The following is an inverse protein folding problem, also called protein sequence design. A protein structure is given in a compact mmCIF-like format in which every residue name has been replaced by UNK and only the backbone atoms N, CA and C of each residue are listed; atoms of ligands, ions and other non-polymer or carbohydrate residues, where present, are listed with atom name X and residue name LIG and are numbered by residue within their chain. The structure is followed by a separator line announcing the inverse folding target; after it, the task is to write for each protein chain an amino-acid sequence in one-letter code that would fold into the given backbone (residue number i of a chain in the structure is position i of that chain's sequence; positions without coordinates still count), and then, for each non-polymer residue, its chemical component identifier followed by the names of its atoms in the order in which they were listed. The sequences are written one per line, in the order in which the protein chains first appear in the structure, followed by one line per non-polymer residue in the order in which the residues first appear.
data_IF_190461380507
#
_entry.id   IF_190461380507
#
_cell.length_a   1.000
_cell.length_b   1.000
_cell.length_c   1.000
_cell.angle_alpha   90.00
_cell.angle_beta   90.00
_cell.angle_gamma   90.00
#
_symmetry.space_group_name_H-M   'P 1'
#
loop_
_entity.id
_entity.type
_entity.pdbx_description
1 polymer ?
#
# COMPACT_ATOMS: atom_id res chain seq x y z
N UNK A 1 21.10 11.65 -8.85
CA UNK A 1 20.96 10.25 -8.43
C UNK A 1 19.71 10.55 -7.83
N UNK A 2 18.99 8.99 -8.66
CA UNK A 2 17.97 8.25 -8.64
C UNK A 2 17.80 8.01 -6.85
N UNK A 3 17.11 8.40 -6.06
CA UNK A 3 16.56 7.62 -4.43
C UNK A 3 16.40 5.76 -5.01
N UNK A 4 17.56 5.08 -4.31
CA UNK A 4 16.93 3.55 -4.81
C UNK A 4 15.48 3.29 -4.04
N UNK A 5 14.80 3.05 -4.48
CA UNK A 5 13.37 2.10 -3.64
C UNK A 5 14.45 1.26 -2.64
N UNK A 6 14.06 1.82 -1.67
CA UNK A 6 14.38 1.53 -0.24
C UNK A 6 13.12 1.02 0.53
N UNK A 7 13.15 -0.30 0.58
CA UNK A 7 11.43 -0.93 1.55
C UNK A 7 11.97 -0.22 3.02
N UNK A 8 10.85 0.69 2.96
CA UNK A 8 11.13 1.89 4.04
C UNK A 8 11.05 0.52 5.61
N UNK A 9 10.28 -0.55 5.46
CA UNK A 9 10.65 -1.39 6.78
C UNK A 9 11.70 -1.80 7.23
N UNK A 10 13.09 -1.57 6.24
CA UNK A 10 13.94 -1.82 6.92
C UNK A 10 15.00 -0.73 7.28
N UNK A 11 14.25 0.75 7.70
CA UNK A 11 14.46 1.93 8.20
C UNK A 11 14.30 1.32 9.33
N UNK A 12 13.69 0.89 10.35
CA UNK A 12 13.36 0.69 11.92
C UNK A 12 14.30 0.19 12.58
N UNK A 13 14.73 0.70 13.55
CA UNK A 13 14.88 -0.43 14.54
C UNK A 13 13.98 -1.77 15.38
N UNK A 14 14.51 -2.44 15.79
CA UNK A 14 13.87 -3.67 16.19
C UNK A 14 13.29 -3.44 17.11
N UNK A 15 11.79 -3.59 17.45
CA UNK A 15 11.52 -3.60 18.83
C UNK A 15 11.34 -4.85 19.58
N UNK A 16 10.63 -4.67 20.68
CA UNK A 16 10.61 -6.04 21.73
C UNK A 16 10.07 -7.29 20.51
N UNK A 17 10.25 -8.06 21.29
CA UNK A 17 9.58 -9.61 21.16
C UNK A 17 7.96 -9.51 21.21
N UNK A 18 7.28 -9.60 20.47
CA UNK A 18 5.75 -9.79 21.05
C UNK A 18 5.06 -10.81 21.35
N UNK A 19 5.94 -12.17 20.64
CA UNK A 19 4.91 -13.63 20.41
C UNK A 19 6.11 -14.33 19.98
N UNK A 20 6.00 -15.93 20.63
CA UNK A 20 7.05 -16.48 20.50
C UNK A 20 6.67 -17.88 20.06
N UNK A 21 6.72 -18.79 19.38
CA UNK A 21 6.22 -20.30 20.04
C UNK A 21 6.98 -20.98 18.68
N UNK A 22 6.61 -22.61 18.59
CA UNK A 22 7.10 -23.22 17.46
C UNK A 22 5.68 -23.75 16.91
N UNK A 23 5.96 -24.31 15.42
CA UNK A 23 5.51 -24.15 14.42
C UNK A 23 5.61 -25.48 13.68
N UNK A 24 5.27 -26.08 13.17
CA UNK A 24 5.59 -27.76 12.48
C UNK A 24 5.44 -27.63 11.11
N UNK A 25 6.69 -28.03 10.62
CA UNK A 25 6.29 -28.37 8.71
C UNK A 25 5.20 -28.71 8.16
N UNK A 26 4.81 -28.05 7.51
CA UNK A 26 3.49 -28.40 6.62
C UNK A 26 2.42 -28.63 7.54
N UNK A 27 2.19 -27.58 8.91
CA UNK A 27 0.58 -27.12 9.16
C UNK A 27 0.47 -25.88 8.72
N UNK A 28 -0.16 -25.29 9.04
CA UNK A 28 -0.81 -23.84 8.75
C UNK A 28 -1.06 -23.73 10.28
N UNK A 29 -0.67 -22.22 10.74
CA UNK A 29 -0.40 -21.96 11.95
C UNK A 29 -0.89 -20.42 11.90
N UNK A 30 -1.47 -19.66 12.66
CA UNK A 30 -2.08 -18.52 12.88
C UNK A 30 -1.43 -17.54 13.68
N UNK A 31 -0.37 -17.07 13.69
CA UNK A 31 0.35 -16.58 14.76
C UNK A 31 -0.15 -14.99 15.18
N UNK A 32 -0.62 -14.44 13.82
CA UNK A 32 -0.96 -12.80 13.99
C UNK A 32 -2.67 -13.15 14.43
N UNK A 33 -2.54 -13.12 16.29
CA UNK A 33 -3.19 -12.35 16.57
C UNK A 33 -4.18 -11.42 16.94
N UNK A 34 -4.09 -10.54 18.03
CA UNK A 34 -4.58 -9.24 18.02
C UNK A 34 -3.56 -8.11 18.30
N UNK A 35 -2.38 -8.47 17.19
CA UNK A 35 -1.49 -7.01 16.95
C UNK A 35 -2.14 -5.75 17.15
N UNK A 36 -1.53 -4.67 17.62
CA UNK A 36 -1.85 -3.57 16.67
C UNK A 36 -1.50 -2.97 15.34
N UNK A 37 -1.79 -1.71 14.78
CA UNK A 37 -1.41 -1.80 13.87
C UNK A 37 0.21 -1.40 13.99
N UNK A 38 0.73 -1.54 12.66
CA UNK A 38 2.14 -1.59 12.69
C UNK A 38 3.15 -2.10 11.76
N UNK A 39 4.35 -2.23 11.77
CA UNK A 39 5.36 -2.81 10.95
C UNK A 39 5.76 -4.17 11.67
N UNK A 40 5.72 -5.50 11.01
CA UNK A 40 6.04 -6.36 11.92
C UNK A 40 7.09 -7.19 11.61
N UNK A 41 7.99 -7.89 12.15
CA UNK A 41 9.57 -8.86 11.70
C UNK A 41 8.70 -10.28 12.23
N UNK A 42 8.76 -10.99 11.52
CA UNK A 42 8.74 -12.78 11.69
C UNK A 42 10.29 -13.55 11.36
N UNK A 43 11.14 -14.00 12.62
CA UNK A 43 11.80 -14.63 12.20
C UNK A 43 11.46 -16.10 12.40
N UNK A 44 12.17 -16.83 11.73
CA UNK A 44 11.70 -18.50 11.69
C UNK A 44 12.93 -19.38 11.89
N UNK A 45 13.52 -19.99 12.50
CA UNK A 45 14.70 -20.65 13.19
C UNK A 45 14.30 -22.27 12.91
N UNK A 46 14.99 -23.00 12.26
CA UNK A 46 14.62 -24.70 12.49
C UNK A 46 15.55 -25.09 13.75
N UNK A 47 14.82 -25.56 14.07
CA UNK A 47 15.34 -27.20 15.46
C UNK A 47 15.94 -28.15 14.94
N UNK A 48 17.51 -28.46 15.15
CA UNK A 48 17.96 -29.27 14.36
C UNK A 48 19.18 -29.08 14.39
N UNK A 49 20.41 -29.82 13.44
CA UNK A 49 21.86 -29.77 12.79
C UNK A 49 22.04 -28.39 12.04
N UNK A 50 20.95 -28.24 11.41
CA UNK A 50 21.05 -27.28 10.12
C UNK A 50 20.56 -26.05 11.05
N UNK A 51 20.99 -24.52 10.91
CA UNK A 51 20.31 -23.64 11.53
C UNK A 51 20.00 -22.77 9.79
N UNK A 52 18.21 -22.89 9.56
CA UNK A 52 17.89 -22.48 8.79
C UNK A 52 17.05 -20.99 9.68
N UNK A 53 17.37 -19.73 8.86
CA UNK A 53 16.42 -18.81 9.64
C UNK A 53 16.11 -18.20 8.64
N UNK A 54 14.97 -17.65 8.33
CA UNK A 54 14.30 -16.97 7.32
C UNK A 54 13.22 -15.80 8.36
N UNK A 55 13.37 -14.61 7.50
CA UNK A 55 13.21 -13.34 8.13
C UNK A 55 12.26 -12.87 6.94
N UNK A 56 10.92 -12.68 7.84
CA UNK A 56 9.85 -11.39 6.56
C UNK A 56 9.44 -10.45 7.38
N UNK A 57 9.67 -9.56 7.38
CA UNK A 57 8.84 -7.85 7.25
C UNK A 57 7.50 -7.63 6.54
N UNK A 58 6.26 -7.10 7.35
CA UNK A 58 5.59 -6.95 6.63
C UNK A 58 4.84 -6.05 7.62
N UNK A 59 3.40 -5.34 7.46
CA UNK A 59 2.85 -4.35 7.64
C UNK A 59 1.27 -4.92 8.35
N UNK A 60 0.67 -4.39 9.24
CA UNK A 60 -0.25 -4.58 9.69
C UNK A 60 -1.45 -2.84 9.40
N UNK A 61 -2.24 -2.85 8.79
CA UNK A 61 -2.85 -1.75 8.60
C UNK A 61 -4.00 -1.87 8.76
N UNK A 62 -5.01 -0.79 8.54
CA UNK A 62 -6.57 -0.92 8.74
C UNK A 62 -6.89 -0.09 7.54
N UNK A 63 -7.10 -0.23 6.11
CA UNK A 63 -7.88 0.49 5.05
C UNK A 63 -8.55 1.39 5.26
N UNK A 64 -9.54 1.36 6.35
CA UNK A 64 -10.80 2.16 6.18
C UNK A 64 -10.29 3.15 7.23
N UNK A 65 -9.16 3.16 8.45
CA UNK A 65 -8.86 4.02 9.58
C UNK A 65 -7.48 5.12 8.83
N UNK A 66 -7.97 6.06 9.21
CA UNK A 66 -6.82 7.64 9.47
C UNK A 66 -5.58 7.11 9.20
N UNK A 67 -5.44 6.21 10.54
CA UNK A 67 -4.30 6.05 11.75
C UNK A 67 -3.44 5.28 10.51
N UNK A 68 -2.06 5.77 10.26
CA UNK A 68 -0.86 5.42 9.79
C UNK A 68 -0.37 3.99 10.67
N UNK A 69 -0.05 3.30 10.14
CA UNK A 69 0.39 1.82 10.63
C UNK A 69 1.73 2.28 11.48
N UNK A 70 2.59 3.11 10.42
CA UNK A 70 3.68 3.31 10.94
C UNK A 70 4.58 4.43 10.43
N UNK A 71 5.46 5.47 10.82
CA UNK A 71 5.63 6.53 10.16
C UNK A 71 6.12 6.54 8.83
N UNK A 72 5.79 7.59 7.59
CA UNK A 72 6.18 6.99 6.25
C UNK A 72 6.19 8.14 5.82
N UNK A 73 6.88 9.01 4.36
CA UNK A 73 7.06 9.88 4.30
C UNK A 73 5.70 10.06 2.79
N UNK A 74 5.43 9.24 2.00
CA UNK A 74 4.57 8.94 1.30
C UNK A 74 3.74 7.37 0.99
N UNK A 75 3.37 6.72 1.21
CA UNK A 75 2.44 5.38 1.35
C UNK A 75 1.68 5.32 -0.30
N UNK A 76 1.89 4.23 -0.98
CA UNK A 76 0.57 4.01 -1.77
C UNK A 76 0.23 2.56 -1.69
N UNK A 77 -0.75 2.21 -1.21
CA UNK A 77 -0.83 0.58 -1.26
C UNK A 77 -2.46 0.49 -1.86
N UNK A 78 -1.94 -0.81 -3.10
CA UNK A 78 -2.96 -1.41 -4.04
C UNK A 78 -4.01 -2.27 -3.18
N UNK A 79 -5.20 -2.31 -3.12
CA UNK A 79 -6.22 -2.71 -2.46
C UNK A 79 -6.93 -3.28 -4.16
N UNK A 80 -7.70 -2.49 -4.81
CA UNK A 80 -8.58 -3.41 -5.98
C UNK A 80 -8.43 -2.81 -7.26
N UNK A 81 -7.31 -3.23 -7.91
CA UNK A 81 -6.90 -2.28 -8.99
C UNK A 81 -7.51 -3.20 -10.46
N UNK A 82 -8.08 -3.98 -10.32
CA UNK A 82 -9.01 -4.56 -11.43
C UNK A 82 -10.19 -4.73 -11.09
N UNK A 83 -11.43 -3.84 -12.13
CA UNK A 83 -12.78 -3.78 -11.58
C UNK A 83 -13.58 -4.22 -12.82
N UNK A 84 -14.81 -4.03 -13.26
CA UNK A 84 -15.39 -4.11 -14.19
C UNK A 84 -16.49 -3.11 -14.24
N UNK A 85 -16.66 -2.13 -15.05
CA UNK A 85 -18.18 -1.47 -14.82
C UNK A 85 -19.27 -1.58 -14.22
N UNK A 86 -19.57 -0.84 -13.10
CA UNK A 86 -20.54 -1.19 -12.11
C UNK A 86 -19.46 -1.08 -10.54
N UNK A 87 -18.46 -1.62 -10.34
CA UNK A 87 -17.40 -1.94 -9.49
C UNK A 87 -16.71 -0.76 -9.00
N UNK A 88 -15.92 -0.78 -7.87
CA UNK A 88 -15.28 0.49 -7.72
C UNK A 88 -14.03 -0.09 -7.39
N UNK A 89 -12.70 0.35 -8.53
CA UNK A 89 -11.44 0.00 -7.81
C UNK A 89 -10.98 1.27 -6.76
N UNK A 90 -10.02 0.46 -5.98
CA UNK A 90 -9.37 1.08 -4.73
C UNK A 90 -8.40 1.23 -4.22
N UNK A 91 -7.35 2.27 -3.41
CA UNK A 91 -5.85 2.19 -3.25
C UNK A 91 -5.96 2.65 -1.45
N UNK A 92 -4.80 2.47 -1.37
CA UNK A 92 -4.91 3.85 0.08
C UNK A 92 -3.59 4.83 0.07
N UNK A 93 -3.84 6.13 -0.09
CA UNK A 93 -2.64 6.52 0.16
C UNK A 93 -2.18 7.40 1.40
N UNK A 94 -1.15 7.26 1.78
CA UNK A 94 -0.61 7.90 3.25
C UNK A 94 0.71 8.81 3.26
N UNK A 95 0.85 9.93 4.71
CA UNK A 95 1.84 10.29 5.01
C UNK A 95 2.31 10.80 5.81
N UNK A 96 2.83 10.71 6.95
CA UNK A 96 3.42 11.38 7.71
C UNK A 96 3.66 12.63 8.00
N UNK A 97 3.78 13.38 6.83
CA UNK A 97 3.69 14.94 6.67
C UNK A 97 2.95 15.45 7.08
N UNK A 98 2.86 16.80 7.53
CA UNK A 98 1.51 17.53 8.28
C UNK A 98 1.63 18.88 7.11
N UNK A 99 0.16 18.88 6.78
CA UNK A 99 0.16 19.75 5.42
C UNK A 99 0.62 19.35 3.93
N UNK A 100 0.92 18.33 3.92
CA UNK A 100 1.62 17.89 2.67
C UNK A 100 0.04 17.55 1.73
N UNK A 101 0.25 18.15 0.39
CA UNK A 101 -0.64 18.59 -0.44
C UNK A 101 -0.57 17.60 -1.63
N UNK A 102 -0.88 16.92 -1.93
CA UNK A 102 -0.86 16.03 -2.91
C UNK A 102 -1.85 16.36 -4.50
N UNK A 103 -1.68 16.63 -5.56
CA UNK A 103 -2.43 16.75 -6.63
C UNK A 103 -2.92 15.13 -6.95
N UNK A 104 -4.05 14.73 -7.37
CA UNK A 104 -4.39 13.46 -7.59
C UNK A 104 -5.47 13.77 -9.10
N UNK A 105 -4.75 12.96 -9.73
CA UNK A 105 -5.08 13.01 -11.15
C UNK A 105 -5.73 11.64 -11.37
N UNK A 106 -6.54 11.24 -12.10
CA UNK A 106 -7.42 10.20 -12.83
C UNK A 106 -7.16 10.63 -14.82
N UNK A 107 -6.67 9.63 -15.25
CA UNK A 107 -6.08 9.40 -16.86
C UNK A 107 -6.77 8.34 -17.58
N UNK A 108 -7.71 8.57 -18.40
CA UNK A 108 -7.75 8.16 -19.74
C UNK A 108 -7.60 7.92 -21.06
N UNK A 109 -6.83 7.43 -21.34
CA UNK A 109 -5.60 7.26 -22.18
C UNK A 109 -4.76 8.06 -22.05
N UNK A 110 -4.63 9.92 -22.85
CA UNK A 110 -3.58 10.68 -22.86
C UNK A 110 -4.50 11.93 -21.72
N UNK A 111 -5.68 11.92 -21.63
CA UNK A 111 -6.58 12.21 -21.04
C UNK A 111 -6.90 12.33 -19.61
N UNK A 112 -6.93 13.86 -18.83
CA UNK A 112 -7.35 14.40 -17.05
C UNK A 112 -8.67 14.11 -17.26
N UNK A 113 -9.32 13.50 -16.78
CA UNK A 113 -10.84 13.21 -16.65
C UNK A 113 -10.99 13.66 -15.47
N UNK A 114 -10.51 13.54 -14.33
CA UNK A 114 -10.52 14.48 -12.75
C UNK A 114 -9.42 14.12 -12.58
N UNK A 115 -9.63 15.57 -11.31
CA UNK A 115 -8.12 16.30 -10.94
C UNK A 115 -8.75 16.65 -9.72
N UNK A 116 -7.74 16.68 -8.61
CA UNK A 116 -8.33 17.57 -7.12
C UNK A 116 -6.86 17.46 -6.05
N UNK A 117 -6.58 18.30 -5.81
CA UNK A 117 -6.19 18.46 -4.39
C UNK A 117 -6.36 17.53 -3.30
N UNK A 118 -5.42 16.67 -2.63
CA UNK A 118 -6.17 16.17 -1.55
C UNK A 118 -4.77 16.87 -0.61
N UNK A 119 -5.22 16.87 0.64
CA UNK A 119 -4.06 17.19 2.00
C UNK A 119 -4.40 16.13 2.70
N UNK A 120 -3.37 15.86 3.36
CA UNK A 120 -2.68 14.49 4.03
C UNK A 120 -1.82 15.25 5.65
N UNK A 121 -2.59 15.19 6.80
CA UNK A 121 -2.29 15.86 8.02
C UNK A 121 -1.70 14.34 9.04
N UNK A 122 -0.64 13.80 8.53
CA UNK A 122 -0.07 12.74 9.33
C UNK A 122 -1.80 11.66 9.39
N UNK A 123 -1.73 11.54 8.11
CA UNK A 123 -3.28 10.37 8.16
C UNK A 123 -3.21 9.35 6.57
N UNK A 124 -3.74 8.79 6.58
CA UNK A 124 -4.31 7.90 5.76
C UNK A 124 -5.69 7.93 5.19
N UNK A 125 -5.58 7.69 3.59
CA UNK A 125 -6.96 7.64 3.14
C UNK A 125 -7.22 6.67 1.90
N UNK A 126 -7.94 5.70 2.26
CA UNK A 126 -8.80 5.13 0.83
C UNK A 126 -9.36 5.96 0.18
N UNK A 127 -8.89 5.54 -1.10
CA UNK A 127 -9.87 6.36 -2.71
C UNK A 127 -10.39 5.31 -3.19
N UNK A 128 -11.17 5.92 -3.95
CA UNK A 128 -12.14 4.61 -4.53
C UNK A 128 -12.69 5.64 -5.42
N UNK A 129 -12.38 4.86 -6.98
CA UNK A 129 -12.72 5.29 -8.13
C UNK A 129 -14.19 4.30 -8.70
N UNK A 130 -15.32 4.85 -9.19
CA UNK A 130 -16.46 4.35 -9.53
C UNK A 130 -16.04 3.98 -10.84
N UNK A 131 -16.15 2.38 -11.47
CA UNK A 131 -15.61 2.48 -12.87
C UNK A 131 -17.26 2.45 -13.71
N UNK A 132 -16.78 3.44 -14.74
CA UNK A 132 -17.96 3.52 -15.71
C UNK A 132 -17.32 2.31 -17.41
N UNK A 133 -18.67 2.36 -18.05
CA UNK A 133 -18.34 1.84 -19.49
C UNK A 133 -17.36 2.35 -19.81
N UNK A 134 -17.66 3.41 -20.33
CA UNK A 134 -16.37 4.28 -20.93
C UNK A 134 -14.78 4.11 -20.72
N UNK A 135 -14.64 3.21 -19.25
CA UNK A 135 -13.39 3.40 -19.27
C UNK A 135 -12.77 1.60 -19.39
N UNK A 136 -13.52 1.16 -20.22
CA UNK A 136 -12.81 0.16 -20.96
C UNK A 136 -11.44 0.28 -21.43
N UNK A 137 -10.48 -1.02 -20.90
CA UNK A 137 -9.34 -0.83 -21.61
C UNK A 137 -8.25 -0.06 -20.67
N UNK A 138 -8.71 0.45 -19.31
CA UNK A 138 -8.26 0.65 -18.19
C UNK A 138 -8.13 2.05 -18.55
N UNK A 139 -7.41 2.93 -16.75
CA UNK A 139 -7.46 4.31 -16.69
C UNK A 139 -6.20 4.29 -15.86
N UNK A 140 -5.42 5.13 -15.93
CA UNK A 140 -4.22 5.61 -14.91
C UNK A 140 -5.03 6.58 -13.50
N UNK A 141 -3.51 5.86 -12.72
CA UNK A 141 -4.29 7.38 -11.44
C UNK A 141 -2.65 7.85 -10.94
N UNK A 142 -2.30 9.18 -11.03
CA UNK A 142 -1.55 9.78 -10.71
C UNK A 142 -1.43 10.68 -9.13
N UNK A 143 -0.64 10.77 -8.61
CA UNK A 143 -0.13 11.57 -7.16
C UNK A 143 1.13 12.32 -7.35
N UNK A 144 1.01 13.48 -7.10
CA UNK A 144 1.61 14.62 -7.38
C UNK A 144 1.72 15.41 -6.30
N UNK A 145 2.73 15.59 -5.41
CA UNK A 145 3.15 16.68 -3.92
C UNK A 145 4.88 16.82 -4.36
N UNK A 146 4.65 17.84 -3.25
CA UNK A 146 6.14 18.32 -3.20
C UNK A 146 5.79 18.57 -1.95
N UNK A 147 6.91 18.22 -1.14
CA UNK A 147 7.61 18.57 0.65
C UNK A 147 9.02 18.40 0.65
N UNK A 148 8.85 19.83 1.06
CA UNK A 148 10.32 20.36 1.69
C UNK A 148 11.49 19.94 0.25
N UNK A 149 11.28 20.37 -0.93
CA UNK A 149 11.61 20.89 -1.94
C UNK A 149 11.58 19.19 -2.74
N UNK A 150 11.38 18.43 -2.20
CA UNK A 150 11.23 16.67 -2.88
C UNK A 150 10.20 17.09 -3.67
N UNK A 151 10.10 16.47 -4.81
CA UNK A 151 8.56 16.11 -5.60
C UNK A 151 8.71 14.30 -4.61
N UNK A 152 7.10 14.31 -4.74
CA UNK A 152 6.73 12.81 -4.57
C UNK A 152 5.75 12.62 -5.87
N UNK A 153 6.23 11.02 -6.48
CA UNK A 153 5.01 11.17 -7.24
C UNK A 153 4.97 9.24 -7.70
N UNK A 154 3.61 9.00 -7.71
CA UNK A 154 3.13 7.88 -7.78
C UNK A 154 2.74 8.25 -8.78
N UNK A 155 1.97 6.90 -9.42
CA UNK A 155 1.41 6.53 -10.48
C UNK A 155 1.06 4.99 -11.09
N UNK A 156 -0.16 4.50 -11.15
CA UNK A 156 -0.71 2.72 -10.63
C UNK A 156 -1.94 3.00 -11.89
N UNK A 157 -2.01 1.61 -12.85
CA UNK A 157 -3.05 1.23 -13.93
C UNK A 157 -4.35 0.98 -12.92
N UNK A 158 -5.19 1.04 -13.42
CA UNK A 158 -6.43 0.31 -13.08
C UNK A 158 -6.95 -0.70 -14.30
N UNK A 159 -7.14 -1.77 -14.07
CA UNK A 159 -7.31 -2.54 -15.21
C UNK A 159 -8.98 -3.06 -15.32
N UNK A 160 -9.42 -2.10 -16.35
CA UNK A 160 -10.80 -2.80 -16.80
C UNK A 160 -10.69 -3.20 -17.95
N UNK A 161 -11.56 -4.56 -17.71
CA UNK A 161 -11.24 -5.70 -18.87
C UNK A 161 -12.11 -5.44 -19.78
N UNK A 162 -12.30 -5.42 -20.90
CA UNK A 162 -13.39 -6.09 -22.16
C UNK A 162 -14.22 -6.96 -21.44
N UNK A 163 -15.54 -6.85 -21.55
CA UNK A 163 -16.75 -8.17 -21.91
C UNK A 163 -15.89 -8.98 -23.08
N UNK A 164 -15.86 -10.04 -22.86
CA UNK A 164 -15.86 -10.92 -24.64
C UNK A 164 -17.28 -11.20 -24.26
N UNK A 165 -17.81 -10.60 -25.29
CA UNK A 165 -19.09 -11.07 -25.78
C UNK A 165 -18.97 -12.35 -26.57
N UNK A 166 -19.63 -13.37 -26.05
CA UNK A 166 -19.70 -14.73 -26.77
C UNK A 166 -20.73 -14.73 -27.68
#
# INVERSE_FOLDING_TARGET
LQPKKRNQLHEFERGPELLSGAIESGKQTDIIGDLPLGAYEIEVTTIGDEKIELTHRFELYNENSKQLAMPINFNFKRLKMKAVPGEKASFVIGSSFINLRVLYQVHLDEEIISQQWISLNNEQRKIEIPIKESYRGGLSVSFIGIYNNRTIEHSARIDVPYTNKK
#
